data_IF_840826088892
#
_entry.id   IF_840826088892
#
_cell.length_a   1.000
_cell.length_b   1.000
_cell.length_c   1.000
_cell.angle_alpha   90.00
_cell.angle_beta   90.00
_cell.angle_gamma   90.00
#
_symmetry.space_group_name_H-M   'P 1'
#
loop_
_entity.id
_entity.type
_entity.pdbx_description
1 polymer ?
#
# COMPACT_ATOMS: atom_id res chain seq x y z
N UNK A 1 30.49 5.27 -6.35
CA UNK A 1 29.44 6.15 -6.70
C UNK A 1 28.56 5.66 -7.52
N UNK A 2 27.14 4.86 -7.45
CA UNK A 2 26.36 4.15 -8.13
C UNK A 2 25.29 4.66 -7.87
N UNK A 3 24.23 4.51 -9.69
CA UNK A 3 23.28 4.93 -9.85
C UNK A 3 21.95 2.95 -9.64
N UNK A 4 20.77 3.57 -9.49
CA UNK A 4 19.78 2.72 -9.31
C UNK A 4 19.51 2.18 -10.85
N UNK A 5 19.75 3.19 -12.26
CA UNK A 5 19.77 2.78 -13.07
C UNK A 5 20.46 1.81 -13.74
N UNK A 6 21.94 1.59 -13.01
CA UNK A 6 22.53 0.71 -13.20
C UNK A 6 22.11 -0.90 -12.62
N UNK A 7 21.63 -1.00 -11.56
CA UNK A 7 21.42 -1.89 -10.51
C UNK A 7 20.39 -3.20 -11.58
N UNK A 8 19.19 -1.78 -11.40
CA UNK A 8 18.06 -2.09 -12.54
C UNK A 8 18.83 -3.11 -13.87
N UNK A 9 18.11 -4.61 -13.96
CA UNK A 9 18.88 -6.10 -14.60
C UNK A 9 19.94 -6.88 -14.50
N UNK A 10 20.90 -6.11 -13.70
CA UNK A 10 21.72 -7.09 -12.57
C UNK A 10 20.90 -8.24 -12.15
N UNK A 11 22.35 -9.32 -12.48
CA UNK A 11 21.69 -10.72 -12.26
C UNK A 11 22.48 -10.58 -10.83
N UNK A 12 21.17 -11.46 -9.82
CA UNK A 12 21.64 -12.09 -8.77
C UNK A 12 21.69 -13.74 -8.51
N UNK A 13 23.34 -13.32 -7.40
CA UNK A 13 23.91 -14.80 -7.93
C UNK A 13 24.15 -15.60 -6.24
N UNK A 14 23.62 -16.90 -6.01
CA UNK A 14 23.85 -17.25 -4.63
C UNK A 14 25.08 -18.19 -4.43
N UNK A 15 26.11 -17.87 -3.72
CA UNK A 15 27.44 -18.29 -3.51
C UNK A 15 27.76 -19.45 -3.14
N UNK A 16 26.36 -19.83 -2.45
CA UNK A 16 26.81 -21.74 -2.12
C UNK A 16 26.00 -22.52 -2.64
N UNK A 17 24.51 -21.94 -3.18
CA UNK A 17 23.80 -22.83 -4.16
C UNK A 17 24.50 -22.86 -5.65
N UNK A 18 25.87 -21.99 -6.06
CA UNK A 18 26.47 -21.65 -7.35
C UNK A 18 24.89 -21.71 -8.16
N UNK A 19 23.96 -20.85 -8.19
CA UNK A 19 22.40 -20.55 -8.98
C UNK A 19 22.88 -19.01 -8.87
N UNK A 20 22.05 -18.68 -10.54
CA UNK A 20 21.31 -17.77 -10.51
C UNK A 20 20.07 -17.77 -10.25
N UNK A 21 19.72 -16.44 -9.34
CA UNK A 21 18.38 -16.22 -8.19
C UNK A 21 17.43 -15.61 -9.12
N UNK A 22 17.75 -14.91 -10.54
CA UNK A 22 17.16 -14.36 -10.86
C UNK A 22 17.78 -12.46 -11.44
N UNK A 23 16.94 -11.65 -11.94
CA UNK A 23 17.88 -10.42 -12.31
C UNK A 23 16.74 -9.31 -11.08
N UNK A 24 17.48 -8.17 -11.00
CA UNK A 24 17.04 -7.11 -10.29
C UNK A 24 15.81 -6.12 -11.31
N UNK A 25 14.87 -6.46 -10.84
CA UNK A 25 13.57 -5.85 -11.46
C UNK A 25 12.99 -4.04 -11.33
N UNK A 26 13.24 -4.56 -9.78
CA UNK A 26 12.94 -2.84 -9.07
C UNK A 26 13.69 -2.74 -7.61
N UNK A 27 13.94 -1.33 -7.21
CA UNK A 27 14.58 -1.10 -5.83
C UNK A 27 13.68 -0.67 -5.07
N UNK A 28 13.43 -0.91 -3.95
CA UNK A 28 12.83 0.26 -2.57
C UNK A 28 13.80 0.67 -1.65
N UNK A 29 13.10 1.89 -1.54
CA UNK A 29 13.87 2.98 -0.87
C UNK A 29 13.28 3.37 0.56
N UNK A 30 13.85 3.21 1.84
CA UNK A 30 12.69 3.74 3.41
C UNK A 30 12.09 5.01 2.64
N UNK A 31 11.19 5.75 3.49
CA UNK A 31 10.06 6.11 3.28
C UNK A 31 10.74 7.78 3.31
N UNK A 32 12.01 7.77 3.94
CA UNK A 32 12.71 9.37 4.00
C UNK A 32 13.70 9.31 2.56
N UNK A 33 14.06 8.32 2.28
CA UNK A 33 14.88 7.92 1.06
C UNK A 33 16.66 8.59 1.14
N UNK A 34 16.48 7.70 2.23
CA UNK A 34 18.02 7.66 2.82
C UNK A 34 18.54 6.14 2.42
N UNK A 35 18.30 5.21 2.32
CA UNK A 35 19.08 3.98 1.98
C UNK A 35 17.67 3.08 1.34
N UNK A 36 18.84 2.44 0.05
CA UNK A 36 18.04 1.56 -0.29
C UNK A 36 17.94 0.07 0.54
N UNK A 37 16.28 -0.53 1.00
CA UNK A 37 16.84 -1.34 1.94
C UNK A 37 15.69 -2.23 1.13
N UNK A 38 15.76 -2.42 -0.01
CA UNK A 38 15.13 -3.97 -0.72
C UNK A 38 15.44 -3.57 -1.92
N UNK A 39 15.65 -4.77 -2.97
CA UNK A 39 16.00 -5.23 -4.49
C UNK A 39 14.32 -6.31 -4.73
N UNK A 40 13.58 -5.51 -5.44
CA UNK A 40 12.47 -6.98 -6.23
C UNK A 40 13.49 -7.75 -7.23
N UNK A 41 13.14 -8.71 -7.21
CA UNK A 41 14.27 -9.56 -8.04
C UNK A 41 12.74 -10.30 -8.84
N UNK A 42 13.56 -10.51 -10.19
CA UNK A 42 12.52 -11.59 -11.42
C UNK A 42 13.50 -12.70 -11.68
N UNK A 43 12.93 -14.29 -10.92
CA UNK A 43 13.25 -15.47 -11.66
C UNK A 43 12.59 -15.63 -13.11
N UNK A 44 13.68 -15.49 -14.15
CA UNK A 44 12.85 -15.38 -15.41
C UNK A 44 12.82 -17.33 -15.80
N UNK A 45 13.73 -17.84 -14.45
CA UNK A 45 13.08 -19.53 -14.83
C UNK A 45 11.93 -19.92 -14.59
N UNK A 46 11.73 -19.27 -12.98
CA UNK A 46 10.45 -19.88 -12.01
C UNK A 46 8.99 -19.08 -12.72
N UNK A 47 9.79 -17.74 -13.34
CA UNK A 47 8.42 -16.61 -13.46
C UNK A 47 8.08 -15.97 -12.40
N UNK A 48 8.84 -15.95 -11.46
CA UNK A 48 8.00 -15.52 -9.62
C UNK A 48 8.79 -14.29 -9.45
N UNK A 49 8.24 -13.34 -8.19
CA UNK A 49 8.56 -12.03 -7.94
C UNK A 49 9.68 -13.07 -6.80
N UNK A 50 10.58 -12.43 -6.24
CA UNK A 50 11.32 -12.61 -4.64
C UNK A 50 11.66 -11.10 -4.49
N UNK A 51 11.79 -11.22 -3.30
CA UNK A 51 12.34 -9.78 -2.65
C UNK A 51 13.52 -9.87 -1.95
N UNK A 52 14.55 -9.12 -1.88
CA UNK A 52 15.80 -9.23 -1.24
C UNK A 52 16.30 -7.98 -0.45
N UNK A 53 16.34 -8.24 0.88
CA UNK A 53 16.70 -7.68 2.30
C UNK A 53 18.25 -7.23 1.67
N UNK A 54 18.61 -5.51 1.52
CA UNK A 54 19.68 -4.98 0.74
C UNK A 54 20.68 -5.50 1.90
N UNK A 55 20.50 -5.56 3.27
CA UNK A 55 21.72 -5.95 4.55
C UNK A 55 22.86 -7.28 4.15
N UNK A 56 21.40 -8.64 3.35
CA UNK A 56 21.78 -9.69 2.71
C UNK A 56 23.11 -9.96 1.65
N UNK A 57 23.00 -8.72 0.98
CA UNK A 57 23.95 -8.39 -0.11
C UNK A 57 25.51 -8.61 0.70
N UNK A 58 25.91 -9.54 -0.34
CA UNK A 58 27.51 -10.23 0.28
C UNK A 58 28.48 -9.08 -0.51
N UNK A 59 27.92 -9.13 -1.75
CA UNK A 59 29.26 -8.15 -2.60
C UNK A 59 28.24 -7.54 -3.98
N UNK A 60 28.71 -5.87 -4.34
CA UNK A 60 27.66 -4.94 -5.08
C UNK A 60 29.07 -4.58 -6.13
N UNK A 61 28.88 -5.41 -7.15
CA UNK A 61 30.05 -4.97 -8.23
C UNK A 61 29.38 -4.80 -9.87
N UNK A 62 30.09 -4.37 -10.79
CA UNK A 62 29.32 -3.71 -12.02
C UNK A 62 28.67 -5.19 -12.85
N UNK A 63 29.07 -6.57 -12.48
CA UNK A 63 28.77 -7.45 -13.19
C UNK A 63 27.58 -8.23 -12.66
N UNK A 64 27.13 -7.96 -11.12
CA UNK A 64 26.18 -9.29 -10.01
C UNK A 64 26.19 -8.88 -9.30
N UNK A 65 24.74 -8.97 -8.91
CA UNK A 65 24.77 -8.69 -7.39
C UNK A 65 24.78 -9.89 -6.24
N UNK A 66 25.79 -10.25 -5.83
CA UNK A 66 26.25 -11.69 -5.00
C UNK A 66 25.44 -11.83 -3.85
N UNK A 67 24.89 -13.03 -3.04
CA UNK A 67 24.19 -13.54 -1.99
C UNK A 67 24.54 -14.52 -1.27
N UNK A 68 24.73 -14.67 -0.01
CA UNK A 68 24.93 -15.91 0.38
C UNK A 68 24.47 -17.53 -0.03
N UNK A 69 23.32 -17.43 0.30
CA UNK A 69 22.35 -18.27 -0.06
C UNK A 69 20.66 -17.83 -0.35
N UNK A 70 20.23 -18.89 -1.21
CA UNK A 70 18.34 -18.25 -1.53
C UNK A 70 17.88 -18.09 -0.34
N UNK A 71 18.22 -18.69 0.79
CA UNK A 71 17.34 -18.41 1.77
C UNK A 71 17.09 -16.66 2.72
N UNK A 72 17.95 -15.96 1.81
CA UNK A 72 17.41 -14.52 1.88
C UNK A 72 16.73 -13.78 1.14
N UNK A 73 16.15 -14.39 -0.24
CA UNK A 73 15.38 -14.25 -1.07
C UNK A 73 13.79 -14.64 -0.64
N UNK A 74 12.91 -13.67 0.25
CA UNK A 74 11.66 -13.71 0.06
C UNK A 74 10.86 -13.92 -0.99
N UNK A 75 9.57 -14.98 -0.89
CA UNK A 75 8.59 -14.29 -1.81
C UNK A 75 8.25 -13.23 -1.85
N UNK A 76 7.96 -12.37 -2.91
CA UNK A 76 7.35 -10.91 -3.13
C UNK A 76 5.72 -10.61 -2.30
N UNK A 77 5.70 -9.85 -2.00
CA UNK A 77 4.23 -10.10 -1.47
C UNK A 77 3.54 -10.85 0.13
N UNK A 78 4.95 -11.20 0.13
CA UNK A 78 5.15 -12.25 1.72
C UNK A 78 5.32 -11.61 2.94
N UNK A 79 5.91 -9.89 2.62
CA UNK A 79 6.37 -9.21 3.41
C UNK A 79 6.19 -7.69 3.18
N UNK A 80 5.77 -7.08 4.38
CA UNK A 80 5.19 -5.32 4.64
C UNK A 80 6.65 -4.84 4.81
N UNK A 81 7.32 -4.31 3.17
CA UNK A 81 8.84 -3.55 4.11
C UNK A 81 8.50 -2.42 4.03
N UNK A 82 7.50 -1.71 4.13
CA UNK A 82 7.11 -0.14 4.29
C UNK A 82 8.23 0.67 3.87
N UNK A 83 8.20 0.15 2.67
CA UNK A 83 9.65 0.91 1.99
C UNK A 83 8.53 1.54 0.59
N UNK A 84 9.09 2.77 -0.53
CA UNK A 84 9.05 3.26 -1.49
C UNK A 84 9.61 2.88 -2.48
N UNK A 85 8.93 2.81 -4.12
CA UNK A 85 9.74 3.51 -5.09
C UNK A 85 10.06 4.57 -5.50
N UNK A 86 11.02 6.15 -4.78
CA UNK A 86 10.42 7.06 -5.71
C UNK A 86 10.24 7.84 -7.21
N UNK A 87 11.55 6.24 -7.89
CA UNK A 87 11.33 6.65 -9.32
C UNK A 87 10.17 7.30 -10.03
N UNK A 88 10.12 8.66 -10.67
CA UNK A 88 9.14 9.16 -11.00
C UNK A 88 8.51 10.14 -10.51
N UNK A 89 8.38 10.26 -9.24
CA UNK A 89 7.52 11.18 -8.39
C UNK A 89 7.91 12.37 -8.19
N UNK A 90 7.17 13.17 -8.79
CA UNK A 90 7.09 14.43 -8.62
C UNK A 90 7.62 15.18 -8.05
N UNK A 91 8.55 16.66 -8.12
CA UNK A 91 8.70 17.14 -6.87
C UNK A 91 8.41 18.93 -6.86
N UNK A 92 7.51 18.89 -5.77
CA UNK A 92 7.22 20.81 -5.24
C UNK A 92 8.08 21.12 -4.95
N UNK A 93 7.85 22.71 -4.74
CA UNK A 93 8.19 23.07 -3.63
C UNK A 93 7.16 23.74 -2.59
N UNK A 94 7.25 24.01 -0.99
CA UNK A 94 6.53 24.53 -0.31
C UNK A 94 5.36 25.78 -0.58
N UNK A 95 5.73 26.25 -1.41
CA UNK A 95 4.27 27.47 -2.52
C UNK A 95 3.84 26.37 -3.27
N UNK A 96 3.72 25.36 -3.58
CA UNK A 96 3.05 24.50 -4.71
C UNK A 96 3.52 23.97 -6.06
N UNK A 97 4.86 25.21 -6.72
CA UNK A 97 5.37 25.12 -7.81
C UNK A 97 5.26 23.54 -8.10
N UNK A 98 5.74 23.21 -9.17
CA UNK A 98 6.19 22.15 -9.82
C UNK A 98 7.23 22.62 -10.07
N UNK A 99 8.42 21.48 -9.68
CA UNK A 99 9.84 21.46 -9.82
C UNK A 99 10.53 20.83 -11.09
N UNK A 100 10.31 19.76 -10.79
CA UNK A 100 10.93 18.61 -11.86
C UNK A 100 10.51 17.00 -11.45
N UNK A 101 10.82 16.01 -12.30
CA UNK A 101 10.14 14.60 -11.73
C UNK A 101 11.83 13.84 -11.52
N UNK A 102 11.71 13.08 -10.55
CA UNK A 102 12.72 12.03 -10.02
C UNK A 102 12.80 10.96 -11.47
N UNK A 103 14.13 10.85 -11.98
CA UNK A 103 14.83 10.21 -13.04
C UNK A 103 15.53 8.88 -12.47
N UNK A 104 16.71 9.27 -11.17
CA UNK A 104 17.56 8.16 -11.23
C UNK A 104 17.69 8.73 -9.52
N UNK A 105 18.24 7.59 -8.41
CA UNK A 105 18.90 7.59 -7.19
C UNK A 105 20.72 7.35 -7.19
N UNK A 106 21.35 8.49 -6.54
CA UNK A 106 23.08 7.64 -6.17
C UNK A 106 23.05 7.53 -5.13
N UNK A 107 24.00 6.62 -5.07
CA UNK A 107 24.11 5.60 -3.89
C UNK A 107 25.10 5.45 -3.64
N UNK A 108 26.06 5.01 -2.35
CA UNK A 108 27.10 5.14 -1.79
C UNK A 108 27.29 3.20 -1.87
N UNK A 109 28.76 2.45 -2.10
CA UNK A 109 28.84 1.58 -1.73
C UNK A 109 28.01 0.75 -0.68
N UNK A 110 27.46 1.31 0.29
CA UNK A 110 26.88 0.80 1.75
C UNK A 110 25.20 0.85 1.14
N UNK A 111 24.65 1.39 0.38
CA UNK A 111 23.38 1.55 -0.48
C UNK A 111 22.50 2.76 0.18
N UNK A 112 23.64 3.64 0.97
CA UNK A 112 22.73 5.25 1.42
C UNK A 112 22.60 5.76 0.04
N UNK A 113 21.62 6.51 0.02
CA UNK A 113 21.53 7.57 -0.79
C UNK A 113 22.28 8.98 -0.74
N UNK A 114 22.62 9.31 -1.55
CA UNK A 114 23.30 10.51 -1.96
C UNK A 114 22.91 11.95 -2.31
N UNK A 115 22.22 11.69 -3.53
CA UNK A 115 21.46 12.62 -4.15
C UNK A 115 20.09 11.90 -4.79
N UNK A 116 19.49 12.46 -5.37
CA UNK A 116 18.15 12.20 -6.41
C UNK A 116 18.16 13.01 -7.61
N UNK A 117 18.25 12.43 -8.74
CA UNK A 117 18.46 12.65 -9.87
C UNK A 117 17.30 13.12 -10.67
N UNK A 118 17.27 14.40 -11.00
CA UNK A 118 15.67 14.76 -11.46
C UNK A 118 15.68 14.39 -13.15
N UNK A 119 15.02 15.09 -14.00
CA UNK A 119 14.43 14.61 -15.44
C UNK A 119 15.71 15.43 -16.38
N UNK A 120 16.08 17.29 -15.76
CA UNK A 120 17.13 18.24 -16.10
C UNK A 120 18.59 17.66 -15.49
N UNK A 121 18.91 16.29 -15.48
CA UNK A 121 20.03 16.10 -14.83
C UNK A 121 20.42 16.99 -13.30
N UNK A 122 19.37 17.36 -12.88
CA UNK A 122 19.43 18.43 -11.46
C UNK A 122 19.90 17.62 -10.57
N UNK A 123 20.30 17.87 -9.61
CA UNK A 123 20.53 17.13 -8.47
C UNK A 123 19.65 18.10 -6.91
N UNK A 124 19.17 17.05 -6.33
CA UNK A 124 18.43 17.33 -5.30
C UNK A 124 19.23 16.57 -4.23
N UNK A 125 19.38 17.04 -3.37
CA UNK A 125 20.18 16.59 -1.91
C UNK A 125 19.02 16.09 -0.84
N UNK A 126 19.30 15.57 -0.54
CA UNK A 126 18.40 14.24 0.19
C UNK A 126 17.57 14.76 1.55
N UNK A 127 18.62 15.81 2.20
CA UNK A 127 18.44 17.25 3.41
C UNK A 127 17.26 18.56 2.33
N UNK A 128 17.03 18.33 1.72
CA UNK A 128 15.77 19.71 1.01
C UNK A 128 14.56 18.41 0.94
N UNK A 129 14.67 17.67 1.43
CA UNK A 129 13.04 16.54 1.24
C UNK A 129 12.72 17.12 2.66
N UNK A 130 11.21 17.49 2.37
CA UNK A 130 10.47 17.52 3.46
C UNK A 130 9.29 16.61 4.09
N UNK A 131 9.00 16.27 3.17
CA UNK A 131 7.74 15.20 3.23
C UNK A 131 8.12 14.17 1.55
N UNK A 132 8.02 12.89 1.86
CA UNK A 132 7.33 12.13 0.65
C UNK A 132 5.94 11.43 0.95
N UNK A 133 5.01 11.90 0.03
CA UNK A 133 4.11 11.03 0.08
C UNK A 133 3.70 9.99 -1.20
N UNK A 134 2.79 9.91 -1.28
CA UNK A 134 2.34 8.92 -2.78
C UNK A 134 2.44 9.82 -3.84
N UNK A 135 3.62 9.40 -4.66
CA UNK A 135 3.87 9.85 -6.13
C UNK A 135 4.48 11.04 -5.77
N UNK A 136 4.53 11.76 -4.96
CA UNK A 136 5.06 13.48 -4.75
C UNK A 136 6.15 13.63 -3.59
N UNK A 137 6.84 14.44 -3.88
CA UNK A 137 7.69 14.79 -2.89
C UNK A 137 7.85 16.14 -3.03
N UNK A 138 7.73 16.51 -1.51
CA UNK A 138 7.83 18.15 -1.19
C UNK A 138 9.35 18.53 -0.68
N UNK A 139 9.90 19.22 -1.35
CA UNK A 139 11.27 19.94 -1.02
C UNK A 139 10.98 21.35 -0.37
N UNK A 140 11.96 21.75 0.08
CA UNK A 140 12.04 23.01 0.96
C UNK A 140 13.53 23.82 1.01
N UNK A 141 14.01 24.65 1.07
CA UNK A 141 15.29 24.87 0.74
C UNK A 141 15.28 25.57 2.19
N UNK A 142 14.57 26.15 2.75
CA UNK A 142 14.67 26.98 4.11
C UNK A 142 14.01 25.81 5.24
N UNK A 143 14.38 26.40 6.38
CA UNK A 143 13.54 25.37 7.88
C UNK A 143 12.55 26.42 7.94
N UNK A 144 11.50 25.45 7.59
CA UNK A 144 10.17 25.68 7.61
C UNK A 144 8.93 25.03 8.45
N UNK A 145 8.54 26.20 9.76
CA UNK A 145 7.74 25.28 10.67
C UNK A 145 6.37 24.84 10.32
N UNK A 146 6.28 24.58 9.53
CA UNK A 146 5.07 23.93 8.88
C UNK A 146 3.96 23.40 10.43
N UNK A 147 3.13 24.27 10.95
CA UNK A 147 1.99 23.87 11.95
C UNK A 147 1.23 23.19 11.06
N UNK A 148 1.22 21.93 12.45
CA UNK A 148 0.30 20.64 12.08
C UNK A 148 -1.15 21.31 11.66
N UNK A 149 -1.67 21.05 10.91
CA UNK A 149 -2.71 21.23 10.18
C UNK A 149 -2.89 19.75 10.87
N UNK A 150 -3.01 19.87 12.09
CA UNK A 150 -3.86 18.32 13.08
C UNK A 150 -5.23 18.41 12.41
N UNK A 151 -5.59 17.28 11.63
CA UNK A 151 -7.31 16.93 11.22
C UNK A 151 -8.14 17.68 12.50
N UNK A 152 -8.72 18.73 12.61
CA UNK A 152 -9.95 19.11 13.55
C UNK A 152 -10.26 17.76 13.82
N UNK A 153 -10.14 16.94 14.86
CA UNK A 153 -10.70 16.01 15.59
C UNK A 153 -12.64 15.69 15.20
N UNK A 154 -12.39 14.79 13.87
CA UNK A 154 -13.84 13.95 13.25
C UNK A 154 -14.91 15.02 13.53
N UNK A 155 -16.04 15.82 12.84
CA UNK A 155 -16.66 16.96 12.86
C UNK A 155 -17.85 15.79 13.25
N UNK A 156 -18.48 15.80 14.81
CA UNK A 156 -19.13 15.14 15.04
C UNK A 156 -20.48 15.79 14.31
N UNK A 157 -20.65 15.11 13.33
CA UNK A 157 -22.00 15.78 12.42
C UNK A 157 -22.92 15.18 13.84
N UNK A 158 -23.37 16.68 14.14
CA UNK A 158 -24.66 16.86 15.64
C UNK A 158 -26.04 16.27 14.26
N UNK A 159 -26.10 14.89 14.59
CA UNK A 159 -27.63 14.59 13.58
C UNK A 159 -28.57 15.40 14.87
N UNK A 160 -29.34 15.98 13.96
CA UNK A 160 -30.40 17.19 14.35
C UNK A 160 -31.21 16.16 15.34
N UNK A 161 -31.07 16.76 16.67
CA UNK A 161 -32.00 16.25 17.56
C UNK A 161 -33.66 15.64 17.22
N UNK A 162 -33.66 14.48 16.82
CA UNK A 162 -34.78 13.73 16.27
C UNK A 162 -36.07 13.82 17.56
N UNK A 163 -36.84 14.99 17.54
CA UNK A 163 -37.91 15.14 18.64
C UNK A 163 -38.23 13.93 18.80
N UNK A 164 -38.27 13.48 20.19
CA UNK A 164 -38.67 12.46 21.30
C UNK A 164 -39.79 11.38 20.35
N UNK A 165 -39.84 10.68 19.75
CA UNK A 165 -41.31 9.65 19.87
C UNK A 165 -40.70 8.37 21.04
N UNK A 166 -41.56 8.26 21.67
CA UNK A 166 -41.47 7.29 22.21
C UNK A 166 -41.31 5.79 21.71
N UNK A 167 -40.02 5.22 21.87
CA UNK A 167 -40.75 3.49 21.57
C UNK A 167 -39.92 2.02 22.34
N UNK A 168 -40.13 1.59 23.05
CA UNK A 168 -40.16 1.05 24.48
C UNK A 168 -38.33 -0.12 24.34
N UNK A 169 -37.91 0.35 25.51
CA UNK A 169 -36.66 -0.48 26.13
C UNK A 169 -37.24 -1.48 25.61
N UNK A 170 -35.86 -2.32 24.64
CA UNK A 170 -35.02 -4.15 25.09
C UNK A 170 -33.75 -3.75 25.14
N UNK A 171 -33.26 -3.99 26.34
CA UNK A 171 -32.00 -4.49 26.50
C UNK A 171 -31.55 -5.27 26.04
N UNK A 172 -30.27 -5.35 24.93
CA UNK A 172 -28.98 -6.36 25.23
C UNK A 172 -27.86 -5.75 24.38
N UNK A 173 -26.92 -5.59 25.54
CA UNK A 173 -25.42 -5.40 24.61
C UNK A 173 -24.85 -6.59 23.93
N UNK A 174 -24.96 -6.13 22.80
CA UNK A 174 -23.97 -7.07 22.10
C UNK A 174 -22.31 -6.70 21.58
N UNK A 175 -21.18 -7.74 22.89
CA UNK A 175 -20.03 -7.46 22.43
C UNK A 175 -19.29 -7.87 21.30
N UNK A 176 -18.58 -7.10 20.51
CA UNK A 176 -18.14 -7.44 19.40
C UNK A 176 -16.80 -8.25 19.30
N UNK A 177 -16.86 -9.51 19.46
CA UNK A 177 -15.40 -9.92 19.33
C UNK A 177 -14.56 -9.76 18.08
N UNK A 178 -13.99 -8.68 18.29
CA UNK A 178 -12.94 -8.92 16.61
C UNK A 178 -12.25 -10.13 16.32
N UNK A 179 -12.95 -10.81 14.84
CA UNK A 179 -12.02 -11.80 14.50
C UNK A 179 -11.52 -11.34 13.29
N UNK A 180 -10.42 -11.82 12.61
CA UNK A 180 -10.18 -11.43 11.17
C UNK A 180 -10.81 -11.24 9.74
N UNK A 181 -10.86 -10.15 9.32
CA UNK A 181 -11.81 -9.90 8.11
C UNK A 181 -11.43 -11.00 7.37
N UNK A 182 -12.01 -11.95 6.50
CA UNK A 182 -11.59 -12.54 5.78
C UNK A 182 -12.56 -12.52 4.58
N UNK A 183 -12.18 -11.78 3.90
CA UNK A 183 -13.14 -10.84 2.26
C UNK A 183 -13.32 -11.71 1.75
N UNK A 184 -14.65 -12.26 1.55
CA UNK A 184 -15.38 -13.19 0.55
C UNK A 184 -16.08 -12.62 -0.73
N UNK A 185 -15.91 -11.33 -0.76
CA UNK A 185 -15.94 -10.55 -1.99
C UNK A 185 -16.19 -11.12 -3.35
N UNK A 186 -15.18 -11.87 -3.64
CA UNK A 186 -14.85 -12.57 -4.96
C UNK A 186 -16.20 -13.03 -5.13
N UNK A 187 -16.49 -12.70 -6.40
CA UNK A 187 -17.77 -13.27 -6.69
C UNK A 187 -19.05 -11.98 -7.17
N UNK A 188 -19.01 -11.06 -6.43
CA UNK A 188 -20.42 -10.23 -5.73
C UNK A 188 -20.25 -8.76 -6.03
N UNK A 189 -18.73 -8.54 -6.51
CA UNK A 189 -18.55 -7.27 -7.22
C UNK A 189 -19.86 -6.19 -8.07
N UNK A 190 -20.17 -7.17 -8.76
CA UNK A 190 -22.26 -6.97 -9.17
C UNK A 190 -22.63 -6.60 -9.01
N UNK A 191 -23.04 -6.80 -7.51
CA UNK A 191 -24.31 -6.11 -6.70
C UNK A 191 -23.92 -5.01 -6.10
N UNK A 192 -22.60 -4.57 -5.91
CA UNK A 192 -22.21 -3.32 -5.25
C UNK A 192 -23.00 -2.19 -5.59
N UNK A 193 -23.51 -1.25 -5.21
CA UNK A 193 -24.06 -0.08 -6.04
C UNK A 193 -25.45 -0.25 -6.86
N UNK A 194 -26.01 -1.62 -6.51
CA UNK A 194 -27.68 -1.79 -6.65
C UNK A 194 -28.48 -1.61 -5.55
N UNK A 195 -29.24 -1.59 -5.19
CA UNK A 195 -30.67 -1.40 -4.01
C UNK A 195 -31.35 -2.40 -4.07
N UNK A 196 -31.89 -2.83 -2.46
CA UNK A 196 -32.03 -4.02 -2.35
C UNK A 196 -33.86 -4.18 -2.20
N UNK A 197 -34.35 -5.22 -3.46
CA UNK A 197 -36.02 -5.01 -3.42
C UNK A 197 -36.98 -5.22 -2.34
N UNK A 198 -36.16 -5.79 -1.03
CA UNK A 198 -37.19 -6.51 0.02
C UNK A 198 -36.33 -6.21 1.28
N UNK A 199 -36.90 -6.77 2.47
CA UNK A 199 -36.29 -7.10 3.33
C UNK A 199 -35.50 -8.59 3.57
N UNK A 200 -34.00 -8.57 4.07
CA UNK A 200 -33.33 -9.70 3.83
C UNK A 200 -33.36 -10.14 5.94
N UNK A 201 -33.57 -10.98 6.20
CA UNK A 201 -33.90 -11.79 7.32
C UNK A 201 -33.12 -13.09 7.78
N UNK A 202 -32.43 -13.33 8.83
CA UNK A 202 -31.46 -14.05 9.32
C UNK A 202 -32.46 -15.29 9.75
N UNK A 203 -31.90 -16.70 10.17
CA UNK A 203 -33.02 -17.77 10.03
C UNK A 203 -33.49 -17.47 11.40
N UNK A 204 -33.18 -16.53 12.28
CA UNK A 204 -33.37 -16.21 13.44
C UNK A 204 -34.59 -15.08 13.57
N UNK A 205 -34.83 -14.81 12.39
CA UNK A 205 -35.77 -13.59 12.17
C UNK A 205 -35.65 -12.39 12.42
N UNK A 206 -34.14 -12.38 12.49
CA UNK A 206 -33.62 -10.91 12.84
C UNK A 206 -33.52 -10.11 11.51
N UNK A 207 -33.96 -8.88 11.32
CA UNK A 207 -33.39 -8.28 10.08
C UNK A 207 -32.29 -8.31 9.97
N UNK A 208 -31.26 -8.57 8.75
CA UNK A 208 -30.24 -8.04 8.03
C UNK A 208 -29.85 -6.74 7.18
N UNK A 209 -30.72 -6.87 6.56
CA UNK A 209 -31.11 -5.66 5.28
C UNK A 209 -32.06 -5.08 5.10
N UNK A 210 -32.49 -3.54 5.17
CA UNK A 210 -33.66 -3.30 5.08
C UNK A 210 -33.84 -3.54 3.37
N UNK A 211 -35.00 -3.28 2.97
CA UNK A 211 -35.39 -2.14 1.41
C UNK A 211 -35.24 -0.92 1.61
N UNK A 212 -34.97 -0.84 0.04
CA UNK A 212 -34.26 -0.07 -0.45
C UNK A 212 -32.53 0.50 0.15
N UNK A 213 -32.18 -0.23 0.40
CA UNK A 213 -30.81 0.20 1.28
C UNK A 213 -30.12 -0.04 0.00
N UNK A 214 -28.78 0.65 0.06
CA UNK A 214 -27.53 0.59 -1.55
C UNK A 214 -26.82 -0.62 -0.88
N UNK A 215 -26.58 -1.81 -2.01
CA UNK A 215 -25.77 -2.89 -1.79
C UNK A 215 -24.19 -2.45 -1.27
N UNK A 216 -23.61 -2.26 -0.18
CA UNK A 216 -22.39 -1.98 -0.18
C UNK A 216 -21.07 -3.40 0.49
N UNK A 217 -20.21 -3.55 0.29
CA UNK A 217 -19.18 -4.58 0.80
C UNK A 217 -19.50 -5.27 1.77
N UNK A 218 -20.27 -4.03 2.91
CA UNK A 218 -20.59 -4.42 4.33
C UNK A 218 -22.23 -5.22 4.27
N UNK A 219 -22.94 -5.21 3.72
CA UNK A 219 -24.36 -5.75 2.92
C UNK A 219 -23.68 -7.15 2.55
N UNK A 220 -22.62 -6.92 1.73
CA UNK A 220 -22.75 -8.55 1.15
C UNK A 220 -21.43 -9.13 2.03
N UNK A 221 -20.71 -8.72 3.17
CA UNK A 221 -20.07 -9.32 4.04
C UNK A 221 -21.36 -10.37 5.02
N UNK A 222 -22.18 -9.25 6.06
CA UNK A 222 -23.59 -9.59 6.33
C UNK A 222 -24.07 -11.07 5.93
N UNK A 223 -24.68 -10.49 4.75
CA UNK A 223 -25.18 -11.44 3.56
C UNK A 223 -24.47 -12.99 3.82
N UNK A 224 -23.03 -13.04 3.79
CA UNK A 224 -22.28 -14.03 3.22
C UNK A 224 -22.36 -14.80 4.90
N UNK A 225 -22.48 -13.95 5.86
CA UNK A 225 -21.58 -14.21 7.52
C UNK A 225 -23.08 -15.45 7.85
N UNK A 226 -24.57 -15.41 7.48
CA UNK A 226 -25.70 -15.54 7.17
C UNK A 226 -26.13 -16.58 6.35
N UNK A 227 -25.74 -16.56 5.55
CA UNK A 227 -26.13 -17.89 4.29
C UNK A 227 -27.05 -16.83 3.44
N UNK A 228 -26.99 -16.01 3.42
CA UNK A 228 -28.42 -15.08 2.57
C UNK A 228 -27.67 -14.39 1.46
N UNK A 229 -26.62 -15.01 0.44
CA UNK A 229 -26.35 -14.66 -0.25
C UNK A 229 -27.35 -14.83 -1.56
N UNK A 230 -27.85 -15.41 -1.61
CA UNK A 230 -28.32 -16.13 -2.89
C UNK A 230 -29.86 -15.11 -2.31
N UNK A 231 -30.35 -15.14 -1.44
CA UNK A 231 -31.44 -13.69 -1.38
C UNK A 231 -31.24 -12.65 -2.05
N UNK A 232 -29.73 -12.25 -1.21
CA UNK A 232 -29.64 -10.97 -1.83
C UNK A 232 -29.32 -10.77 -3.34
N UNK A 233 -28.87 -11.66 -3.83
CA UNK A 233 -28.64 -11.83 -5.25
C UNK A 233 -30.27 -11.62 -6.14
N UNK A 234 -30.90 -12.16 -5.59
CA UNK A 234 -32.55 -12.53 -5.78
C UNK A 234 -33.18 -11.02 -5.87
N UNK A 235 -33.15 -10.76 -4.63
CA UNK A 235 -33.86 -9.22 -4.47
C UNK A 235 -32.80 -7.86 -4.96
N UNK A 236 -31.57 -8.27 -5.28
CA UNK A 236 -31.26 -6.71 -6.47
C UNK A 236 -31.86 -6.41 -7.21
N UNK A 237 -32.11 -5.00 -7.39
CA UNK A 237 -32.97 -4.47 -8.35
C UNK A 237 -31.93 -3.37 -8.59
N UNK A 238 -31.89 -2.67 -10.11
CA UNK A 238 -30.98 -1.95 -10.68
C UNK A 238 -31.35 -0.34 -10.48
#
# INVERSE_FOLDING_TARGET
>A
MENVLKLLGKPVVSIYNGTLEGFVKNILVDKKLKKIAWLEIFDDENQDEKILDATNIYALNNDAIMIKNNEKLYVANTIDTNCINPIGYKVYNINGKYENKITDLVFDEKLYVKSIVLQDDLLLDEKSVLNVGNNIIIKTDETVKIQYFKPKSKIKLSINKEEKVEALEEKNAVIIKSHPNKILTAGYEFLIGRKVGQNIYSETKQLLVKKNSKITNQIIDIASQNGKLKELTTYSVI
#
